data_IF_410635209345
#
_entry.id   IF_410635209345
#
_cell.length_a   1.000
_cell.length_b   1.000
_cell.length_c   1.000
_cell.angle_alpha   90.00
_cell.angle_beta   90.00
_cell.angle_gamma   90.00
#
_symmetry.space_group_name_H-M   'P 1'
#
loop_
_entity.id
_entity.type
_entity.pdbx_description
1 polymer ?
#
# COMPACT_ATOMS: atom_id res chain seq x y z
N UNK A 1 1.28 3.59 29.09
CA UNK A 1 0.79 3.24 28.39
C UNK A 1 0.94 3.25 26.92
N UNK A 2 2.29 1.99 26.80
CA UNK A 2 2.97 2.39 25.35
C UNK A 2 2.20 1.16 24.70
N UNK A 3 1.83 1.61 23.33
CA UNK A 3 1.39 0.74 22.15
C UNK A 3 2.70 0.12 22.07
N UNK A 4 2.59 -1.64 22.53
CA UNK A 4 3.92 -2.16 21.71
C UNK A 4 3.04 -2.89 20.50
N UNK A 5 3.71 -2.45 19.46
CA UNK A 5 3.01 -2.97 17.68
C UNK A 5 4.03 -4.13 17.78
N UNK A 6 3.42 -5.57 17.79
CA UNK A 6 4.49 -6.58 17.36
C UNK A 6 5.66 -6.47 15.79
N UNK A 7 6.05 -6.90 16.27
CA UNK A 7 7.57 -7.15 15.02
C UNK A 7 7.22 -8.49 15.00
N UNK A 8 6.27 -8.92 14.10
CA UNK A 8 5.77 -9.98 13.45
C UNK A 8 5.21 -9.60 11.96
N UNK A 9 6.14 -9.05 10.91
CA UNK A 9 4.74 -9.21 9.52
C UNK A 9 4.79 -10.72 9.52
N UNK A 10 3.56 -11.64 9.41
CA UNK A 10 3.42 -12.94 9.19
C UNK A 10 3.53 -12.70 7.18
N UNK A 11 4.38 -13.74 7.03
CA UNK A 11 4.90 -14.09 5.80
C UNK A 11 3.66 -14.50 4.25
N UNK A 12 2.70 -14.47 5.07
CA UNK A 12 1.22 -15.05 4.57
C UNK A 12 0.17 -14.60 4.09
N UNK A 13 0.03 -13.04 3.90
CA UNK A 13 -0.96 -12.23 3.66
C UNK A 13 -1.07 -11.58 2.23
N UNK A 14 -0.69 -12.12 1.43
CA UNK A 14 -0.42 -12.55 -0.03
C UNK A 14 -0.44 -13.60 -1.05
N UNK A 15 -1.88 -14.56 -0.72
CA UNK A 15 -2.31 -15.31 -1.07
C UNK A 15 -3.82 -15.78 -1.38
N UNK A 16 -3.93 -15.74 -2.55
CA UNK A 16 -5.93 -16.50 -2.68
C UNK A 16 -5.36 -18.28 -2.23
N UNK A 17 -5.94 -18.57 -1.24
CA UNK A 17 -5.48 -19.74 -0.76
C UNK A 17 -6.73 -20.71 -2.11
N UNK A 18 -5.84 -21.42 -2.64
CA UNK A 18 -6.37 -22.51 -3.30
C UNK A 18 -5.95 -23.73 -2.64
N UNK A 19 -6.90 -24.11 -1.65
CA UNK A 19 -7.17 -25.42 -1.10
C UNK A 19 -7.99 -25.91 -1.48
N UNK A 20 -7.32 -27.30 -1.83
CA UNK A 20 -8.29 -28.26 -2.61
C UNK A 20 -9.19 -29.24 -1.48
N UNK A 21 -10.24 -29.03 -2.25
CA UNK A 21 -11.44 -29.68 -0.91
C UNK A 21 -11.33 -30.05 0.57
N UNK A 22 -11.81 -29.79 1.14
CA UNK A 22 -11.69 -30.80 2.15
C UNK A 22 -13.30 -30.68 2.44
N UNK A 23 -14.13 -31.49 2.74
CA UNK A 23 -16.01 -31.31 3.40
C UNK A 23 -15.75 -31.77 4.48
N UNK A 24 -15.88 -30.30 5.32
CA UNK A 24 -16.38 -30.53 6.71
C UNK A 24 -16.46 -29.46 7.09
N UNK A 25 -17.53 -28.45 7.58
CA UNK A 25 -17.33 -27.31 8.83
C UNK A 25 -16.79 -26.17 8.49
N UNK A 26 -17.85 -25.30 8.18
CA UNK A 26 -17.40 -23.75 8.71
C UNK A 26 -17.56 -23.11 7.54
N UNK A 27 -18.30 -22.19 6.70
CA UNK A 27 -18.06 -21.44 5.85
C UNK A 27 -16.62 -20.40 6.14
N UNK A 28 -15.76 -20.05 6.30
CA UNK A 28 -14.94 -19.34 5.90
C UNK A 28 -14.94 -18.79 4.44
N UNK A 29 -15.31 -17.67 4.71
CA UNK A 29 -15.44 -16.66 3.66
C UNK A 29 -13.99 -16.77 3.25
N UNK A 30 -13.31 -16.91 2.03
CA UNK A 30 -12.48 -16.27 1.70
C UNK A 30 -12.28 -14.92 2.14
N UNK A 31 -10.55 -14.58 2.19
CA UNK A 31 -10.74 -12.67 2.20
C UNK A 31 -10.90 -12.52 0.57
N UNK A 32 -11.83 -11.80 0.75
CA UNK A 32 -11.75 -10.38 -0.38
C UNK A 32 -10.98 -10.16 -1.12
N UNK A 33 -10.48 -9.83 -2.32
CA UNK A 33 -9.49 -9.62 -2.96
C UNK A 33 -9.06 -8.10 -2.38
N UNK A 34 -8.12 -7.51 -2.58
CA UNK A 34 -7.71 -5.59 -1.74
C UNK A 34 -8.22 -5.25 -3.25
N UNK A 35 -9.46 -4.37 -3.05
CA UNK A 35 -9.67 -3.29 -4.04
C UNK A 35 -9.27 -2.24 -4.23
N UNK A 36 -8.84 -2.08 -2.78
CA UNK A 36 -8.79 -0.29 -2.80
C UNK A 36 -8.06 -0.26 -2.09
N UNK A 37 -7.42 0.75 -1.51
CA UNK A 37 -5.92 1.62 -0.62
C UNK A 37 -5.81 2.77 -0.20
N UNK A 38 -5.60 2.78 1.19
CA UNK A 38 -5.46 4.02 1.73
C UNK A 38 -3.92 4.71 1.07
N UNK A 39 -4.18 5.80 0.66
CA UNK A 39 -3.17 6.41 -0.27
C UNK A 39 -2.79 8.33 0.48
N UNK A 40 -1.58 8.41 0.76
CA UNK A 40 -0.86 9.95 0.67
C UNK A 40 -0.25 10.66 -0.42
N UNK A 41 -0.99 11.61 -1.16
CA UNK A 41 -0.79 11.57 -2.89
C UNK A 41 0.70 12.33 -2.91
N UNK A 42 1.70 12.23 -3.13
CA UNK A 42 3.31 12.85 -3.31
C UNK A 42 2.98 14.30 -4.65
N UNK A 43 2.10 14.09 -5.54
CA UNK A 43 1.76 15.19 -6.56
C UNK A 43 2.06 16.69 -6.26
N UNK A 44 1.83 16.77 -4.88
CA UNK A 44 1.92 18.47 -3.93
C UNK A 44 3.11 18.85 -3.55
N UNK A 45 3.82 17.91 -4.24
CA UNK A 45 5.36 17.89 -3.82
C UNK A 45 6.25 17.92 -5.69
N UNK A 46 6.25 19.12 -5.48
CA UNK A 46 7.10 19.04 -7.20
C UNK A 46 8.27 18.61 -7.08
N UNK A 47 8.86 18.75 -6.00
CA UNK A 47 10.52 18.12 -5.64
C UNK A 47 10.65 16.69 -6.72
N UNK A 48 10.21 16.31 -5.42
CA UNK A 48 9.47 14.71 -5.34
C UNK A 48 9.41 14.34 -7.05
N UNK A 49 8.64 14.62 -7.59
CA UNK A 49 7.75 14.65 -8.71
C UNK A 49 9.06 14.72 -9.43
N UNK A 50 9.56 16.22 -9.98
CA UNK A 50 10.95 15.98 -10.53
C UNK A 50 12.11 15.48 -10.16
N UNK A 51 12.42 14.62 -8.93
CA UNK A 51 13.19 14.23 -9.00
C UNK A 51 13.46 12.69 -9.57
N UNK A 52 12.19 12.10 -8.93
CA UNK A 52 11.52 10.71 -9.73
C UNK A 52 11.42 11.22 -11.22
N UNK A 53 11.06 11.91 -11.89
CA UNK A 53 10.56 12.15 -13.13
C UNK A 53 12.50 12.14 -13.97
N UNK A 54 13.55 12.68 -13.62
CA UNK A 54 14.48 13.00 -14.08
C UNK A 54 15.29 11.16 -13.83
N UNK A 55 15.06 10.81 -12.65
CA UNK A 55 15.37 9.29 -12.27
C UNK A 55 14.95 8.28 -13.85
N UNK A 56 13.69 8.32 -13.73
CA UNK A 56 13.12 7.62 -14.52
C UNK A 56 13.65 7.84 -16.31
N UNK A 57 13.26 9.27 -16.43
CA UNK A 57 14.22 9.35 -17.64
C UNK A 57 15.75 8.96 -18.10
N UNK A 58 16.52 8.87 -17.16
CA UNK A 58 17.66 8.39 -17.08
C UNK A 58 18.06 7.13 -17.05
N UNK A 59 16.84 6.22 -16.53
CA UNK A 59 16.64 4.65 -16.56
C UNK A 59 16.37 4.76 -18.05
N UNK A 60 14.96 5.56 -18.73
CA UNK A 60 14.77 4.95 -19.89
C UNK A 60 15.46 5.32 -20.93
N UNK A 61 16.57 6.46 -21.12
CA UNK A 61 17.86 7.13 -21.92
C UNK A 61 18.45 5.57 -21.79
N UNK A 62 18.70 4.71 -20.66
CA UNK A 62 20.11 3.95 -20.48
C UNK A 62 19.40 2.62 -20.71
N UNK A 63 18.56 2.23 -21.59
CA UNK A 63 18.23 0.90 -22.43
C UNK A 63 19.09 -0.06 -21.73
N UNK A 64 20.28 0.09 -21.19
CA UNK A 64 21.76 -1.53 -21.34
C UNK A 64 21.62 -1.85 -19.86
N UNK A 65 20.85 -1.35 -19.39
CA UNK A 65 20.86 -1.82 -17.68
C UNK A 65 20.10 -2.76 -17.17
N UNK A 66 18.81 -2.46 -17.72
CA UNK A 66 17.96 -3.94 -17.11
C UNK A 66 17.02 -4.44 -18.23
N UNK A 67 17.42 -5.41 -18.05
CA UNK A 67 16.77 -6.59 -19.12
C UNK A 67 15.41 -6.88 -18.43
N UNK A 68 14.68 -5.99 -19.78
CA UNK A 68 13.39 -6.56 -19.35
C UNK A 68 12.27 -5.26 -19.07
N UNK A 69 13.41 -4.32 -18.69
CA UNK A 69 12.27 -2.88 -18.55
C UNK A 69 12.24 -1.97 -19.80
N UNK A 70 11.10 -2.20 -19.57
CA UNK A 70 10.22 -1.19 -20.66
C UNK A 70 8.99 0.33 -20.22
N UNK A 71 9.25 1.17 -20.68
CA UNK A 71 8.83 2.47 -20.37
C UNK A 71 7.25 2.22 -19.62
N UNK A 72 6.58 1.32 -20.50
CA UNK A 72 5.09 1.27 -19.80
C UNK A 72 4.70 0.91 -18.62
N UNK A 73 6.24 0.34 -18.00
CA UNK A 73 5.88 -0.30 -16.62
C UNK A 73 6.34 1.03 -15.73
N UNK A 74 7.09 2.46 -15.86
CA UNK A 74 7.12 3.42 -15.33
C UNK A 74 5.80 3.98 -14.79
N UNK A 75 5.54 4.32 -13.14
CA UNK A 75 4.26 5.05 -12.91
C UNK A 75 4.71 6.59 -13.42
N UNK A 76 3.83 7.18 -14.01
CA UNK A 76 3.84 8.43 -14.23
C UNK A 76 4.27 9.23 -12.81
N UNK A 77 5.29 10.43 -12.37
CA UNK A 77 5.15 10.91 -11.30
C UNK A 77 4.57 11.32 -10.87
N UNK A 78 3.35 12.24 -11.31
CA UNK A 78 2.19 12.39 -10.92
C UNK A 78 1.21 11.56 -9.81
N UNK A 79 1.23 10.26 -10.48
CA UNK A 79 0.62 9.55 -10.00
C UNK A 79 1.62 8.65 -8.19
N UNK A 80 2.99 9.13 -8.29
CA UNK A 80 3.08 8.72 -6.98
C UNK A 80 2.59 8.91 -5.73
N UNK A 81 2.57 8.08 -4.76
CA UNK A 81 1.85 7.98 -3.18
C UNK A 81 2.46 7.00 -2.76
N UNK A 82 2.43 7.40 -1.61
CA UNK A 82 2.32 6.17 -0.58
C UNK A 82 1.14 5.72 0.18
N UNK A 83 1.65 4.27 -0.04
CA UNK A 83 0.60 3.27 0.21
C UNK A 83 0.68 2.97 2.06
N UNK A 84 -0.72 3.87 2.80
CA UNK A 84 -0.80 3.35 3.69
C UNK A 84 -1.32 1.90 4.40
N UNK A 85 -2.17 1.42 3.41
CA UNK A 85 -3.04 0.41 4.19
C UNK A 85 -3.79 -0.08 2.89
N UNK A 86 -4.55 -1.61 2.26
CA UNK A 86 -5.24 -1.99 1.75
C UNK A 86 -6.91 -2.46 2.24
N UNK A 87 -7.42 -2.62 1.68
CA UNK A 87 -8.81 -2.70 2.34
C UNK A 87 -9.60 -3.31 0.98
N UNK A 88 -9.95 -4.63 1.49
CA UNK A 88 -11.19 -5.51 0.54
C UNK A 88 -12.60 -4.80 0.95
N UNK A 89 -13.18 -4.12 -0.41
CA UNK A 89 -14.38 -3.90 0.06
C UNK A 89 -15.60 -4.78 -0.50
N UNK A 90 -16.60 -4.68 -0.44
CA UNK A 90 -17.45 -5.14 -0.71
C UNK A 90 -18.79 -4.33 -1.83
N UNK A 91 -19.39 -5.40 -2.16
CA UNK A 91 -20.08 -4.09 -3.02
C UNK A 91 -21.45 -4.15 -2.41
N UNK A 92 -22.17 -2.88 -2.47
CA UNK A 92 -23.26 -2.44 -1.68
C UNK A 92 -24.49 -3.08 -1.93
N UNK A 93 -24.63 -4.24 -3.12
CA UNK A 93 -25.90 -5.03 -3.58
C UNK A 93 -25.59 -6.30 -2.60
N UNK A 94 -24.53 -6.33 -2.09
CA UNK A 94 -24.57 -7.77 -1.62
C UNK A 94 -25.68 -8.06 -0.31
N UNK A 95 -25.86 -9.22 0.05
CA UNK A 95 -26.79 -9.46 1.24
C UNK A 95 -26.21 -9.40 2.52
N UNK A 96 -27.09 -8.40 3.26
CA UNK A 96 -26.55 -7.84 4.62
C UNK A 96 -26.61 -9.79 5.37
N UNK A 97 -25.64 -10.09 5.71
CA UNK A 97 -24.97 -10.72 6.89
C UNK A 97 -25.54 -10.27 8.06
N UNK A 98 -26.41 -10.85 8.94
CA UNK A 98 -26.58 -9.72 10.14
C UNK A 98 -25.44 -10.25 11.35
N UNK A 99 -24.46 -10.79 11.14
CA UNK A 99 -23.45 -10.92 12.16
C UNK A 99 -21.97 -9.96 11.98
N UNK A 100 -22.06 -9.30 10.81
CA UNK A 100 -20.59 -8.89 10.43
C UNK A 100 -21.38 -7.09 9.69
N UNK A 101 -20.05 -6.26 10.02
CA UNK A 101 -20.33 -4.95 9.34
C UNK A 101 -19.98 -4.91 8.07
N UNK A 102 -20.34 -4.43 7.45
CA UNK A 102 -20.24 -4.45 6.27
C UNK A 102 -19.38 -3.65 5.98
N UNK A 103 -18.49 -4.08 4.75
CA UNK A 103 -16.82 -3.15 4.46
C UNK A 103 -17.30 -2.56 3.26
N UNK A 104 -18.36 -1.36 2.90
CA UNK A 104 -18.67 -1.02 1.60
C UNK A 104 -17.52 0.00 1.62
N UNK A 105 -17.74 1.12 0.36
CA UNK A 105 -17.36 2.29 -0.15
C UNK A 105 -17.91 3.34 0.79
N UNK A 106 -19.24 3.41 1.24
CA UNK A 106 -20.11 4.18 2.21
C UNK A 106 -19.62 3.92 3.79
N UNK A 107 -19.23 2.47 3.81
CA UNK A 107 -18.88 2.36 4.94
C UNK A 107 -17.62 3.10 5.65
N UNK A 108 -16.55 2.95 4.52
CA UNK A 108 -14.87 2.96 5.01
C UNK A 108 -14.97 4.95 4.79
N UNK A 109 -15.90 5.87 4.19
CA UNK A 109 -15.87 6.86 3.89
C UNK A 109 -16.60 7.56 5.51
N UNK A 110 -17.34 6.93 5.51
CA UNK A 110 -17.82 7.20 7.19
C UNK A 110 -16.76 7.33 7.95
N UNK A 111 -15.90 5.82 7.70
CA UNK A 111 -14.78 5.55 9.06
C UNK A 111 -13.94 6.54 8.33
N UNK A 112 -13.62 7.32 7.80
CA UNK A 112 -12.48 7.71 7.32
C UNK A 112 -12.68 9.70 7.73
N UNK A 113 -14.40 9.80 7.80
CA UNK A 113 -14.67 11.35 8.16
C UNK A 113 -14.87 11.08 9.66
N UNK A 114 -14.65 10.06 10.75
CA UNK A 114 -14.63 10.01 11.93
C UNK A 114 -13.02 10.22 12.35
N UNK A 115 -12.64 9.23 11.56
CA UNK A 115 -10.89 9.29 11.79
C UNK A 115 -10.46 11.11 11.39
N UNK A 116 -10.74 11.54 11.03
CA UNK A 116 -10.11 13.01 10.70
C UNK A 116 -10.35 13.68 11.71
N UNK A 117 -10.62 13.81 12.67
CA UNK A 117 -10.41 14.50 13.95
C UNK A 117 -9.29 14.35 14.55
N UNK A 118 -8.97 12.64 14.71
CA UNK A 118 -7.78 12.24 15.77
C UNK A 118 -6.92 12.14 15.10
N UNK A 119 -7.21 12.25 13.31
CA UNK A 119 -5.64 12.11 12.86
C UNK A 119 -5.45 13.83 13.16
N UNK A 120 -5.93 14.67 12.63
CA UNK A 120 -5.39 15.86 12.88
C UNK A 120 -5.38 16.69 14.25
N UNK A 121 -5.82 15.81 15.19
CA UNK A 121 -5.24 15.87 17.01
C UNK A 121 -3.59 15.31 16.85
N UNK A 122 -3.46 14.32 16.17
CA UNK A 122 -2.37 13.70 16.30
C UNK A 122 -1.24 14.37 15.56
N UNK A 123 -1.63 14.91 14.35
CA UNK A 123 -1.12 15.64 13.50
C UNK A 123 -0.55 17.01 13.97
N UNK A 124 -1.61 17.59 14.47
CA UNK A 124 -1.87 19.09 15.15
C UNK A 124 -0.57 19.30 16.28
N UNK A 125 -0.08 18.27 16.56
CA UNK A 125 0.42 18.08 18.36
C UNK A 125 2.04 18.43 17.45
N UNK A 126 2.38 17.89 16.46
CA UNK A 126 3.85 17.82 16.13
C UNK A 126 4.09 18.87 14.99
N UNK A 127 2.83 19.47 14.30
CA UNK A 127 2.99 20.79 13.69
C UNK A 127 3.16 20.08 12.05
N UNK A 128 3.86 19.23 11.84
CA UNK A 128 3.83 18.92 10.12
C UNK A 128 4.34 17.22 10.80
N UNK A 129 4.10 16.51 9.48
CA UNK A 129 3.95 15.25 9.72
C UNK A 129 5.48 15.13 8.20
N UNK A 130 6.68 14.68 8.70
CA UNK A 130 7.43 14.29 7.89
C UNK A 130 7.62 12.71 7.63
N UNK A 131 8.03 12.54 6.27
CA UNK A 131 8.65 11.16 5.90
C UNK A 131 9.56 10.95 5.00
N UNK A 132 10.88 10.41 5.87
CA UNK A 132 11.81 10.19 4.86
C UNK A 132 11.65 9.31 3.89
N UNK A 133 12.01 9.62 2.50
CA UNK A 133 12.35 9.18 1.54
C UNK A 133 13.79 8.49 1.08
N UNK A 134 14.81 7.80 1.83
CA UNK A 134 16.14 8.03 1.40
C UNK A 134 16.42 6.18 1.35
N UNK A 135 15.31 5.41 1.10
CA UNK A 135 15.81 3.94 0.83
C UNK A 135 15.01 3.63 -0.45
N UNK A 136 15.88 3.03 -1.56
CA UNK A 136 15.18 2.73 -2.46
C UNK A 136 15.19 0.74 -2.87
N UNK A 137 14.16 0.23 -2.49
CA UNK A 137 13.86 -1.19 -2.44
C UNK A 137 13.41 -2.13 -3.59
N UNK A 138 13.50 -3.57 -3.74
CA UNK A 138 13.09 -4.34 -4.41
C UNK A 138 11.84 -4.89 -3.82
N UNK A 139 10.80 -5.36 -4.11
CA UNK A 139 9.43 -5.81 -4.18
C UNK A 139 9.44 -7.11 -4.58
N UNK A 140 10.32 -8.86 -4.19
CA UNK A 140 10.12 -9.29 -4.92
C UNK A 140 8.59 -10.43 -4.99
N UNK A 141 8.05 -10.48 -5.91
CA UNK A 141 6.89 -11.20 -6.69
C UNK A 141 7.25 -13.14 -6.06
N UNK A 142 6.80 -13.89 -5.35
CA UNK A 142 7.25 -14.91 -5.40
C UNK A 142 7.00 -15.78 -6.50
N UNK A 143 7.58 -16.70 -7.09
CA UNK A 143 7.79 -17.46 -8.40
C UNK A 143 7.28 -16.99 -9.57
N UNK A 144 7.66 -15.67 -9.50
CA UNK A 144 7.94 -14.95 -10.99
C UNK A 144 9.75 -14.75 -11.16
N UNK A 145 10.06 -15.03 -12.58
CA UNK A 145 10.95 -14.94 -13.02
C UNK A 145 11.17 -13.24 -13.90
N UNK A 146 9.88 -12.55 -13.24
CA UNK A 146 9.83 -11.23 -14.86
C UNK A 146 8.49 -10.56 -13.90
N UNK A 147 8.87 -9.55 -13.03
CA UNK A 147 8.49 -7.93 -12.61
C UNK A 147 8.73 -8.21 -11.16
N UNK A 148 9.74 -7.15 -10.86
CA UNK A 148 9.81 -6.81 -9.24
C UNK A 148 9.41 -5.10 -9.40
N UNK A 149 8.81 -4.82 -8.06
CA UNK A 149 8.34 -3.70 -8.21
C UNK A 149 9.81 -2.81 -7.46
N UNK A 150 10.05 -1.78 -8.20
CA UNK A 150 10.99 -1.17 -7.49
C UNK A 150 9.88 -0.10 -6.40
N UNK A 151 10.29 0.41 -5.15
CA UNK A 151 9.86 0.88 -4.32
C UNK A 151 10.87 1.76 -3.75
N UNK A 152 10.25 2.96 -3.05
CA UNK A 152 11.22 4.11 -2.18
C UNK A 152 10.23 4.35 -0.91
N UNK A 153 11.13 4.57 -0.09
CA UNK A 153 10.26 4.16 1.41
C UNK A 153 11.32 4.67 2.65
N UNK A 154 11.03 4.77 3.77
CA UNK A 154 12.05 5.05 4.87
C UNK A 154 13.11 4.33 5.07
N UNK A 155 14.29 4.67 5.36
CA UNK A 155 15.07 3.44 5.77
C UNK A 155 14.68 2.44 6.97
N UNK A 156 14.92 1.81 6.89
CA UNK A 156 14.57 0.59 8.19
C UNK A 156 15.31 0.57 9.64
N UNK A 157 15.84 1.30 9.13
CA UNK A 157 17.11 1.87 10.49
C UNK A 157 17.33 2.71 11.41
N UNK A 158 16.48 4.12 11.11
CA UNK A 158 16.65 5.38 11.61
C UNK A 158 17.06 5.63 13.02
N UNK A 159 18.19 5.74 13.12
CA UNK A 159 18.97 6.02 14.28
C UNK A 159 18.47 7.73 14.13
N UNK A 160 17.75 8.02 14.32
CA UNK A 160 17.68 10.18 14.33
C UNK A 160 17.95 10.22 15.20
N UNK A 161 19.06 11.40 15.24
CA UNK A 161 20.18 11.69 16.32
C UNK A 161 19.52 13.34 16.17
#
# INVERSE_FOLDING_TARGET
DIFTIPHAYPKNYWMPRTTPNSPGLGSRSSPLPSSHFLAFPLDTNSYVTRMVGNFQQGLINDKSSIKGFHETIVMDPPRLHITVGEVGLEDESETDDPGRPRRTVSSALALLNSLQPQVSEIIGREKKLEIELDALGVMHLQDSEYAHVLYMGPSVGGNSK
#
